data_IF_285743228004
#
_entry.id   IF_285743228004
#
_cell.length_a   1.000
_cell.length_b   1.000
_cell.length_c   1.000
_cell.angle_alpha   90.00
_cell.angle_beta   90.00
_cell.angle_gamma   90.00
#
_symmetry.space_group_name_H-M   'P 1'
#
loop_
_entity.id
_entity.type
_entity.pdbx_description
1 polymer ?
#
# COMPACT_ATOMS: atom_id res chain seq x y z
N UNK A 1 -11.59 26.38 -1.04
CA UNK A 1 -10.80 25.99 0.11
C UNK A 1 -9.95 24.93 -0.48
N UNK A 2 -8.51 25.43 0.05
CA UNK A 2 -7.12 24.75 -0.06
C UNK A 2 -7.24 23.54 0.16
N UNK A 3 -6.31 21.57 -0.31
CA UNK A 3 -6.73 20.91 -0.33
C UNK A 3 -5.20 20.92 0.79
N UNK A 4 -5.24 20.38 2.01
CA UNK A 4 -4.54 19.97 2.88
C UNK A 4 -3.70 18.45 2.75
N UNK A 5 -2.76 18.15 2.31
CA UNK A 5 -1.99 16.59 2.40
C UNK A 5 -1.49 16.65 4.15
N UNK A 6 -2.22 14.91 4.67
CA UNK A 6 -2.00 14.79 6.24
C UNK A 6 -1.42 13.56 5.86
N UNK A 7 -1.62 13.09 4.91
CA UNK A 7 -0.76 11.69 5.01
C UNK A 7 -0.09 11.12 3.34
N UNK A 8 0.97 10.53 3.33
CA UNK A 8 1.66 9.61 2.26
C UNK A 8 2.26 8.34 2.50
N UNK A 9 1.53 7.11 1.73
CA UNK A 9 2.37 5.77 2.26
C UNK A 9 3.77 5.93 1.65
N UNK A 10 4.97 6.82 2.28
CA UNK A 10 6.09 6.56 1.28
C UNK A 10 6.52 5.00 0.58
N UNK A 11 6.33 3.79 2.01
CA UNK A 11 6.22 2.83 1.27
C UNK A 11 5.98 2.50 0.19
N UNK A 12 4.75 2.88 -0.21
CA UNK A 12 3.75 2.21 -1.35
C UNK A 12 4.39 3.06 -2.25
N UNK A 13 4.96 4.55 -2.40
CA UNK A 13 5.32 5.49 -3.11
C UNK A 13 6.57 4.71 -3.42
N UNK A 14 8.11 4.28 -2.69
CA UNK A 14 8.91 3.89 -3.23
C UNK A 14 8.70 2.29 -4.02
N UNK A 15 8.06 1.71 -3.43
CA UNK A 15 7.34 0.37 -3.89
C UNK A 15 7.53 0.62 -5.37
N UNK A 16 6.34 1.33 -5.84
CA UNK A 16 5.48 1.65 -6.96
C UNK A 16 6.45 2.10 -7.88
N UNK A 17 7.48 3.43 -8.00
CA UNK A 17 8.92 3.92 -8.11
C UNK A 17 9.71 2.92 -8.62
N UNK A 18 10.07 1.75 -7.75
CA UNK A 18 10.84 0.52 -8.20
C UNK A 18 9.97 -0.08 -9.42
N UNK A 19 8.83 -0.23 -9.28
CA UNK A 19 7.59 -1.33 -10.27
C UNK A 19 7.74 -0.28 -11.54
N UNK A 20 7.52 0.94 -11.50
CA UNK A 20 7.95 1.61 -12.85
C UNK A 20 8.95 1.62 -13.66
N UNK A 21 10.10 1.70 -12.92
CA UNK A 21 11.47 1.58 -13.29
C UNK A 21 11.49 0.01 -14.37
N UNK A 22 11.02 -0.89 -13.61
CA UNK A 22 10.81 -2.12 -13.72
C UNK A 22 10.12 -2.38 -15.10
N UNK A 23 8.84 -1.88 -15.12
CA UNK A 23 7.76 -1.93 -16.01
C UNK A 23 8.71 -0.85 -17.54
N UNK A 24 9.28 -0.06 -17.54
CA UNK A 24 9.60 0.63 -18.41
C UNK A 24 10.83 -0.17 -18.80
N UNK A 25 12.00 -0.51 -17.89
CA UNK A 25 13.17 -1.20 -18.47
C UNK A 25 12.19 -2.35 -19.29
N UNK A 26 11.58 -3.06 -18.91
CA UNK A 26 11.14 -4.17 -19.65
C UNK A 26 10.30 -3.97 -20.95
N UNK A 27 9.84 -2.89 -20.80
CA UNK A 27 9.10 -2.08 -22.65
C UNK A 27 9.90 -1.85 -23.10
N UNK A 28 11.06 -1.07 -23.00
CA UNK A 28 12.10 -0.44 -23.45
C UNK A 28 13.02 -1.33 -24.23
N UNK A 29 13.12 -2.60 -23.50
CA UNK A 29 13.37 -3.89 -23.92
C UNK A 29 13.00 -4.48 -24.95
N UNK A 30 11.42 -4.71 -24.69
CA UNK A 30 10.35 -5.10 -25.64
C UNK A 30 10.44 -4.22 -27.51
N UNK A 31 10.64 -3.18 -26.78
CA UNK A 31 10.60 -2.12 -28.27
C UNK A 31 11.98 -2.07 -28.52
N UNK A 32 13.10 -2.40 -28.17
CA UNK A 32 14.41 -2.90 -28.78
C UNK A 32 14.04 -3.86 -29.54
N UNK A 33 13.47 -5.30 -28.96
CA UNK A 33 13.70 -6.32 -29.70
C UNK A 33 12.61 -6.10 -31.07
N UNK A 34 11.75 -5.73 -30.88
CA UNK A 34 10.66 -5.20 -32.48
C UNK A 34 11.99 -4.30 -32.98
N UNK A 35 12.00 -3.45 -32.75
CA UNK A 35 12.74 -2.10 -33.78
C UNK A 35 13.94 -3.21 -34.53
N UNK A 36 15.30 -4.05 -33.80
CA UNK A 36 15.95 -5.15 -34.31
C UNK A 36 15.49 -5.52 -35.55
N UNK A 37 14.03 -6.10 -35.60
CA UNK A 37 13.44 -6.87 -36.69
C UNK A 37 13.25 -6.48 -37.98
N UNK A 38 13.51 -4.93 -37.76
CA UNK A 38 13.09 -4.15 -38.82
C UNK A 38 12.05 -4.27 -39.85
N UNK A 39 10.95 -5.09 -39.22
CA UNK A 39 9.31 -4.94 -39.55
C UNK A 39 8.05 -4.06 -39.85
N UNK A 40 8.64 -2.81 -38.96
CA UNK A 40 8.25 -1.77 -39.17
C UNK A 40 7.74 -0.88 -38.01
N UNK A 41 7.13 0.09 -37.99
CA UNK A 41 7.07 0.99 -36.34
C UNK A 41 6.23 -0.07 -36.01
N UNK A 42 6.58 0.06 -34.38
CA UNK A 42 5.77 -0.37 -33.26
C UNK A 42 4.08 0.24 -33.28
N UNK A 43 3.54 -0.99 -33.54
CA UNK A 43 1.72 0.24 -33.52
C UNK A 43 1.27 0.61 -32.19
N UNK A 44 1.37 -0.54 -30.85
CA UNK A 44 0.87 -0.05 -29.61
C UNK A 44 1.79 -1.16 -29.07
N UNK A 45 2.16 -0.58 -27.86
CA UNK A 45 3.06 -1.49 -26.61
C UNK A 45 2.31 -2.04 -25.72
N UNK A 46 1.17 -1.80 -25.68
CA UNK A 46 0.06 -2.65 -24.82
C UNK A 46 -0.29 -3.51 -25.31
N UNK A 47 -0.62 -3.74 -26.59
CA UNK A 47 -1.15 -5.07 -27.94
C UNK A 47 0.31 -5.99 -28.09
N UNK A 48 1.39 -5.17 -27.92
CA UNK A 48 2.33 -5.80 -27.72
C UNK A 48 3.15 -7.16 -26.82
N UNK A 49 1.90 -6.66 -25.73
CA UNK A 49 2.64 -7.28 -24.52
C UNK A 49 1.52 -8.12 -24.49
N UNK A 50 0.32 -8.01 -24.70
CA UNK A 50 -0.47 -8.45 -24.59
C UNK A 50 -1.26 -9.92 -25.99
N UNK A 51 -1.11 -9.58 -27.02
CA UNK A 51 -1.49 -10.41 -28.59
C UNK A 51 -0.27 -10.24 -29.25
N UNK A 52 1.20 -10.14 -28.99
CA UNK A 52 2.10 -10.05 -29.26
C UNK A 52 2.36 -11.33 -30.68
N UNK A 53 1.40 -12.19 -30.98
CA UNK A 53 1.48 -13.30 -32.46
C UNK A 53 0.84 -12.60 -33.16
N UNK A 54 -0.14 -11.91 -32.54
CA UNK A 54 -1.24 -11.14 -33.38
C UNK A 54 -0.86 -9.84 -34.31
N UNK A 55 0.03 -9.28 -33.47
CA UNK A 55 0.75 -8.23 -33.83
C UNK A 55 1.79 -8.21 -34.95
N UNK A 56 2.54 -9.11 -34.47
CA UNK A 56 3.55 -9.49 -35.48
C UNK A 56 3.16 -10.26 -36.82
N UNK A 57 1.85 -11.23 -37.17
CA UNK A 57 1.41 -11.67 -38.00
C UNK A 57 0.73 -10.10 -38.79
N UNK A 58 -0.18 -9.75 -38.29
CA UNK A 58 -0.61 -7.88 -38.97
C UNK A 58 0.20 -7.30 -39.22
N UNK A 59 1.93 -7.42 -39.19
CA UNK A 59 2.51 -6.75 -39.93
C UNK A 59 3.77 -7.10 -41.10
N UNK A 60 3.74 -8.59 -40.69
CA UNK A 60 4.24 -9.56 -41.69
C UNK A 60 4.00 -10.26 -42.27
N UNK A 61 2.53 -9.60 -42.95
CA UNK A 61 1.53 -9.95 -43.89
C UNK A 61 1.87 -10.71 -44.96
N UNK A 62 1.27 -11.38 -45.74
CA UNK A 62 1.51 -13.04 -46.92
C UNK A 62 2.01 -12.16 -48.00
N UNK A 63 3.83 -12.39 -48.39
CA UNK A 63 4.64 -11.53 -49.71
C UNK A 63 5.45 -10.75 -48.78
N UNK A 64 5.81 -10.73 -47.45
CA UNK A 64 7.19 -10.40 -46.94
C UNK A 64 7.91 -10.98 -47.16
N UNK A 65 9.44 -10.84 -46.89
CA UNK A 65 10.57 -11.25 -47.05
C UNK A 65 11.22 -11.97 -45.58
N UNK A 66 10.10 -11.67 -44.96
CA UNK A 66 10.68 -12.18 -43.14
C UNK A 66 9.70 -13.14 -43.01
N UNK A 67 10.11 -13.64 -41.83
CA UNK A 67 9.92 -15.16 -41.26
C UNK A 67 8.72 -14.70 -40.90
N UNK A 68 7.58 -15.72 -41.61
CA UNK A 68 6.31 -15.86 -41.65
C UNK A 68 5.89 -16.26 -39.59
N UNK A 69 6.88 -17.23 -38.88
CA UNK A 69 7.06 -17.37 -37.61
C UNK A 69 7.81 -16.48 -36.81
N UNK A 70 6.85 -16.26 -35.90
CA UNK A 70 7.28 -15.41 -34.99
C UNK A 70 8.78 -15.50 -34.49
N UNK A 71 9.62 -14.63 -33.88
CA UNK A 71 11.20 -14.83 -33.45
C UNK A 71 10.90 -15.14 -31.69
N UNK A 72 11.22 -16.40 -30.91
CA UNK A 72 11.10 -16.80 -29.76
C UNK A 72 11.77 -15.52 -28.80
N UNK A 73 12.31 -14.55 -29.23
CA UNK A 73 12.72 -13.59 -28.85
C UNK A 73 11.82 -12.30 -28.03
N UNK A 74 11.10 -12.24 -29.58
CA UNK A 74 9.91 -10.91 -29.23
C UNK A 74 9.19 -11.36 -28.30
N UNK A 75 8.52 -12.71 -28.30
CA UNK A 75 7.18 -13.77 -27.55
C UNK A 75 8.28 -13.65 -25.79
N UNK A 76 9.42 -13.92 -25.62
CA UNK A 76 9.73 -13.97 -24.46
C UNK A 76 10.54 -12.47 -24.17
N UNK A 77 10.55 -11.10 -24.95
CA UNK A 77 10.59 -9.62 -24.36
C UNK A 77 8.92 -9.57 -24.19
N UNK A 78 7.93 -10.33 -24.84
CA UNK A 78 6.85 -9.51 -24.42
C UNK A 78 6.19 -10.70 -22.92
N UNK A 79 6.27 -11.40 -22.96
CA UNK A 79 6.05 -12.25 -21.26
C UNK A 79 6.81 -11.87 -20.71
N UNK A 80 8.17 -11.37 -20.63
CA UNK A 80 8.91 -10.44 -19.97
C UNK A 80 8.54 -9.27 -19.26
N UNK A 81 7.55 -8.63 -20.35
CA UNK A 81 7.19 -7.06 -19.49
C UNK A 81 5.27 -7.59 -19.36
N UNK A 82 4.90 -8.70 -19.58
CA UNK A 82 3.54 -8.88 -18.96
C UNK A 82 4.20 -9.51 -17.61
N UNK A 83 5.34 -10.11 -17.18
CA UNK A 83 5.21 -10.11 -15.51
C UNK A 83 5.28 -8.48 -14.82
N UNK A 84 5.71 -7.39 -15.79
CA UNK A 84 5.64 -6.46 -14.68
C UNK A 84 4.66 -5.76 -14.33
N UNK A 85 3.74 -5.64 -13.60
CA UNK A 85 2.71 -5.31 -12.93
C UNK A 85 2.23 -3.56 -13.56
N UNK A 86 3.02 -3.00 -13.49
CA UNK A 86 2.69 -1.41 -14.33
C UNK A 86 2.82 -1.41 -16.15
N UNK A 87 3.68 -2.71 -16.44
CA UNK A 87 3.40 -2.56 -18.13
C UNK A 87 2.03 -2.55 -18.76
N UNK A 88 1.12 -3.45 -18.34
CA UNK A 88 -0.55 -3.58 -18.89
C UNK A 88 -1.02 -2.27 -18.75
N UNK A 89 -0.65 -0.88 -18.01
CA UNK A 89 -1.42 -0.09 -18.26
C UNK A 89 -0.87 1.12 -19.33
N UNK A 90 -1.98 0.91 -20.21
CA UNK A 90 -1.78 1.89 -21.74
C UNK A 90 -1.88 3.30 -21.21
N UNK A 91 -2.27 3.61 -20.30
CA UNK A 91 -2.43 4.95 -19.92
C UNK A 91 -0.83 5.83 -19.52
N UNK A 92 0.18 4.91 -18.82
CA UNK A 92 1.11 4.90 -18.80
C UNK A 92 2.60 5.18 -19.29
N UNK A 93 2.32 4.36 -20.77
CA UNK A 93 3.06 4.09 -21.57
C UNK A 93 3.15 4.51 -22.97
N UNK A 94 3.74 5.52 -23.48
CA UNK A 94 3.80 5.91 -24.90
C UNK A 94 5.08 5.81 -25.80
N UNK A 95 5.11 5.36 -26.85
CA UNK A 95 6.19 5.67 -27.45
C UNK A 95 6.91 7.35 -28.42
N UNK A 96 8.77 7.41 -28.12
CA UNK A 96 8.25 8.52 -28.60
C UNK A 96 8.22 8.83 -30.30
N UNK A 97 8.21 9.85 -30.71
CA UNK A 97 7.84 9.81 -32.32
C UNK A 97 8.90 9.69 -32.93
N UNK A 98 9.84 9.43 -32.94
CA UNK A 98 10.81 8.56 -33.35
C UNK A 98 10.76 6.61 -33.41
N UNK A 99 10.06 6.64 -32.83
CA UNK A 99 9.71 5.55 -32.49
C UNK A 99 10.75 4.56 -31.75
N UNK A 100 12.14 5.12 -30.85
CA UNK A 100 12.96 4.44 -30.46
C UNK A 100 12.79 4.05 -28.87
N UNK A 101 11.91 5.01 -28.15
CA UNK A 101 12.59 5.19 -26.90
C UNK A 101 10.54 4.95 -26.41
N UNK A 102 10.52 4.00 -25.14
CA UNK A 102 9.48 4.29 -24.24
C UNK A 102 9.46 5.25 -23.07
N UNK A 103 8.09 6.57 -23.34
CA UNK A 103 8.10 7.37 -22.57
C UNK A 103 7.19 6.89 -21.17
N UNK A 104 7.61 7.77 -20.09
CA UNK A 104 6.50 7.07 -19.14
C UNK A 104 5.80 8.76 -18.77
N UNK A 105 4.14 8.42 -18.65
CA UNK A 105 3.40 9.66 -18.35
C UNK A 105 3.30 9.90 -16.96
N UNK A 106 4.69 10.75 -17.43
CA UNK A 106 4.58 12.19 -15.69
C UNK A 106 3.41 11.96 -14.86
N UNK A 107 3.04 12.63 -15.53
CA UNK A 107 1.17 12.86 -14.77
C UNK A 107 -0.01 11.67 -14.24
N UNK A 108 0.10 10.58 -15.15
CA UNK A 108 -0.30 9.47 -14.76
C UNK A 108 0.39 8.57 -13.63
N UNK A 109 1.84 8.39 -14.01
CA UNK A 109 2.70 7.87 -12.68
C UNK A 109 2.40 8.62 -11.52
N UNK A 110 2.61 10.31 -11.51
CA UNK A 110 2.04 10.90 -10.48
C UNK A 110 0.89 10.61 -9.65
N UNK A 111 -0.04 10.45 -10.36
CA UNK A 111 -1.52 10.15 -9.86
C UNK A 111 -1.63 8.79 -9.02
N UNK A 112 -0.96 7.64 -9.88
CA UNK A 112 -0.73 6.32 -9.20
C UNK A 112 0.08 6.38 -7.92
N UNK A 113 1.24 7.01 -7.76
CA UNK A 113 2.46 7.18 -6.88
C UNK A 113 0.97 8.03 -5.40
N UNK A 114 0.53 9.08 -5.63
CA UNK A 114 -0.18 9.32 -4.70
C UNK A 114 -1.49 9.21 -4.49
N UNK A 115 -2.31 8.08 -5.05
CA UNK A 115 -3.33 6.98 -4.92
C UNK A 115 -3.74 6.94 -3.41
N UNK A 116 -2.66 6.98 -2.74
CA UNK A 116 -3.16 6.61 -1.14
C UNK A 116 -2.65 7.68 -0.24
N UNK A 117 -2.59 9.07 -0.99
CA UNK A 117 -2.07 10.15 -0.36
C UNK A 117 -3.97 10.63 0.28
N UNK A 118 -3.49 10.92 1.59
CA UNK A 118 -5.01 11.45 2.45
C UNK A 118 -4.96 12.87 2.24
N UNK A 119 -5.96 13.46 1.77
CA UNK A 119 -6.43 14.68 1.91
C UNK A 119 -7.59 15.45 2.45
N UNK A 120 -7.43 16.47 3.02
CA UNK A 120 -8.37 16.87 4.01
C UNK A 120 -8.95 18.65 3.04
N UNK A 121 -10.45 18.62 2.49
CA UNK A 121 -10.81 19.91 2.38
C UNK A 121 -11.45 20.44 3.35
N UNK A 122 -12.26 19.81 4.24
CA UNK A 122 -13.14 20.28 5.08
C UNK A 122 -12.54 20.12 6.56
N UNK A 123 -13.21 20.79 7.63
CA UNK A 123 -12.82 21.34 8.88
C UNK A 123 -13.40 19.54 9.46
N UNK A 124 -14.86 19.24 8.82
CA UNK A 124 -15.28 17.84 9.69
C UNK A 124 -13.91 16.82 9.42
N UNK A 125 -13.35 16.62 8.56
CA UNK A 125 -12.52 15.41 7.36
C UNK A 125 -11.28 16.21 8.64
N UNK A 126 -11.22 16.88 8.68
CA UNK A 126 -9.76 16.85 9.83
C UNK A 126 -10.18 16.77 10.75
N UNK A 127 -11.38 16.60 12.19
CA UNK A 127 -11.69 16.19 12.99
C UNK A 127 -11.71 14.73 12.91
N UNK A 128 -12.14 14.38 12.10
CA UNK A 128 -12.04 12.21 11.62
C UNK A 128 -11.22 12.05 12.19
N UNK A 129 -9.66 12.60 11.16
CA UNK A 129 -8.22 12.29 11.19
C UNK A 129 -7.85 12.60 12.49
N UNK A 130 -8.18 13.72 13.31
CA UNK A 130 -7.55 13.68 14.66
C UNK A 130 -7.97 12.65 15.25
N UNK A 131 -9.62 12.48 14.98
CA UNK A 131 -9.92 11.04 16.17
C UNK A 131 -9.22 9.61 15.89
N UNK A 132 -9.20 9.53 14.77
CA UNK A 132 -8.27 8.22 14.00
C UNK A 132 -7.07 8.46 14.66
N UNK A 133 -6.51 8.80 14.81
CA UNK A 133 -5.10 9.05 14.98
C UNK A 133 -5.41 8.90 16.65
N UNK A 134 -6.10 10.01 17.07
CA UNK A 134 -6.24 9.57 18.92
C UNK A 134 -6.19 8.14 19.09
N UNK A 135 -7.72 7.63 18.62
CA UNK A 135 -8.40 5.71 19.17
C UNK A 135 -6.78 5.44 18.74
N UNK A 136 -5.70 5.44 17.69
CA UNK A 136 -4.95 4.60 17.15
C UNK A 136 -3.66 4.53 18.62
N UNK A 137 -3.72 5.92 18.75
CA UNK A 137 -2.42 6.07 19.92
C UNK A 137 -2.67 5.76 21.36
N UNK A 138 -4.54 5.42 21.59
CA UNK A 138 -4.85 5.15 22.74
C UNK A 138 -4.54 4.11 22.80
N UNK A 139 -5.23 3.12 21.59
CA UNK A 139 -4.67 1.52 21.79
C UNK A 139 -3.79 1.21 21.95
N UNK A 140 -3.02 1.73 20.69
CA UNK A 140 -1.72 0.83 20.95
C UNK A 140 -0.88 1.61 22.42
N UNK A 141 -1.64 2.28 22.52
CA UNK A 141 -0.92 2.51 24.71
C UNK A 141 -1.41 1.55 25.27
N UNK A 142 -2.97 1.01 25.26
CA UNK A 142 -3.80 0.55 26.01
C UNK A 142 -3.02 -1.18 25.88
N UNK A 143 -3.16 -1.67 24.49
CA UNK A 143 -2.84 -2.69 24.09
C UNK A 143 -1.06 -3.10 24.51
N UNK A 144 -0.10 -2.07 24.79
CA UNK A 144 1.26 -2.49 24.76
C UNK A 144 1.71 -2.10 26.39
N UNK A 145 1.20 -1.09 27.01
CA UNK A 145 1.63 -0.98 28.68
C UNK A 145 0.40 -1.51 29.57
N UNK A 146 -1.37 -1.86 28.88
CA UNK A 146 -1.87 -2.66 30.08
C UNK A 146 -1.68 -3.80 29.99
N UNK A 147 -1.46 -4.24 28.81
CA UNK A 147 -0.81 -5.76 28.75
C UNK A 147 0.90 -6.05 29.64
N UNK A 148 1.35 -5.06 29.71
CA UNK A 148 2.49 -5.09 30.57
C UNK A 148 1.96 -4.83 31.76
N UNK A 149 1.12 -4.18 32.51
CA UNK A 149 0.66 -3.71 33.71
C UNK A 149 -0.08 -4.92 33.88
N UNK A 150 -0.72 -5.99 33.19
CA UNK A 150 -1.99 -6.79 33.36
C UNK A 150 -0.61 -8.28 33.93
N UNK A 151 0.72 -8.03 33.24
CA UNK A 151 1.80 -9.10 33.92
C UNK A 151 2.76 -7.92 34.98
N UNK A 152 2.47 -7.03 35.31
CA UNK A 152 2.99 -6.58 36.47
C UNK A 152 2.35 -7.78 37.73
N UNK A 153 3.21 -7.96 38.50
CA UNK A 153 3.08 -9.03 39.69
C UNK A 153 3.21 -7.55 41.21
N UNK A 154 2.05 -7.19 40.71
CA UNK A 154 1.98 -5.89 41.66
C UNK A 154 1.05 -6.57 43.06
N UNK A 155 1.38 -5.86 44.08
CA UNK A 155 0.85 -6.89 45.31
C UNK A 155 -0.55 -5.98 45.76
N UNK A 156 -1.08 -5.67 44.80
CA UNK A 156 -2.56 -5.19 45.15
C UNK A 156 -3.42 -4.89 43.94
N UNK A 157 -4.80 -5.45 43.67
CA UNK A 157 -5.49 -5.21 42.17
C UNK A 157 -5.79 -4.07 42.26
N UNK A 158 -5.37 -3.08 41.40
CA UNK A 158 -6.55 -2.13 40.51
C UNK A 158 -8.01 -2.13 40.37
N UNK A 159 -8.36 -1.50 40.95
CA UNK A 159 -9.93 -1.94 40.85
C UNK A 159 -10.58 -1.09 39.48
N UNK A 160 -10.96 -1.95 37.97
CA UNK A 160 -11.40 -1.42 37.11
C UNK A 160 -12.48 -2.56 36.88
N UNK A 161 -13.56 -1.96 36.44
CA UNK A 161 -14.77 -2.86 35.42
C UNK A 161 -14.44 -3.15 34.24
N UNK A 162 -14.44 -3.91 33.45
CA UNK A 162 -14.74 -4.31 32.27
C UNK A 162 -16.41 -4.21 31.70
N UNK A 163 -16.54 -3.91 30.93
CA UNK A 163 -17.99 -3.81 30.36
C UNK A 163 -18.19 -3.59 29.09
N UNK A 164 -19.14 -4.45 28.32
CA UNK A 164 -19.14 -5.07 26.74
C UNK A 164 -18.56 -6.04 26.71
N UNK A 165 -18.88 -7.36 26.50
CA UNK A 165 -18.55 -8.19 25.60
C UNK A 165 -19.17 -8.33 25.08
N UNK A 166 -18.38 -8.10 23.27
CA UNK A 166 -18.73 -8.63 21.94
C UNK A 166 -17.86 -8.97 21.28
N UNK A 167 -17.77 -10.49 20.70
CA UNK A 167 -16.49 -11.10 20.08
C UNK A 167 -14.70 -10.47 20.28
N UNK A 168 -14.73 -10.35 22.07
CA UNK A 168 -13.22 -10.66 22.16
C UNK A 168 -12.26 -9.77 22.16
N UNK A 169 -12.68 -8.87 21.70
CA UNK A 169 -12.33 -6.63 22.39
C UNK A 169 -13.00 -5.93 23.27
N UNK A 170 -12.16 -5.68 24.08
CA UNK A 170 -12.76 -4.43 25.08
C UNK A 170 -13.10 -3.55 24.90
N UNK A 171 -14.38 -3.28 25.07
CA UNK A 171 -14.61 -2.15 24.36
C UNK A 171 -14.58 -0.49 25.43
N UNK A 172 -14.60 -1.32 27.02
CA UNK A 172 -14.61 0.01 27.46
C UNK A 172 -13.74 -0.55 29.02
N UNK A 173 -12.28 0.34 29.53
CA UNK A 173 -12.21 0.12 30.52
C UNK A 173 -12.60 1.22 31.28
N UNK A 174 -13.27 1.12 32.62
CA UNK A 174 -13.39 1.89 34.00
C UNK A 174 -12.66 2.01 34.84
N UNK A 175 -11.74 3.03 35.27
CA UNK A 175 -11.11 3.24 35.64
C UNK A 175 -12.09 3.80 36.64
N UNK A 176 -12.24 2.99 38.23
CA UNK A 176 -13.33 3.37 39.35
C UNK A 176 -12.63 4.46 39.95
N UNK A 177 -12.47 5.31 39.40
CA UNK A 177 -11.96 6.36 40.69
C UNK A 177 -11.96 7.23 41.81
N UNK A 178 -13.16 6.57 42.10
CA UNK A 178 -13.28 6.54 44.12
C UNK A 178 -12.78 5.17 44.78
N UNK A 179 -12.78 3.95 43.96
CA UNK A 179 -12.13 2.94 44.48
C UNK A 179 -10.66 3.16 44.26
N UNK A 180 -9.92 3.66 43.49
CA UNK A 180 -8.86 3.76 43.16
C UNK A 180 -8.15 5.37 44.73
N UNK A 181 -9.03 6.21 44.59
CA UNK A 181 -8.91 6.84 45.77
C UNK A 181 -8.90 6.09 46.90
N UNK A 182 -9.89 5.44 47.37
CA UNK A 182 -9.93 4.65 48.56
C UNK A 182 -8.76 3.38 49.11
N UNK A 183 -8.64 2.82 47.61
CA UNK A 183 -6.91 1.96 48.10
C UNK A 183 -5.99 3.00 48.23
N UNK A 184 -5.54 3.94 47.39
CA UNK A 184 -4.39 4.94 47.72
C UNK A 184 -4.16 5.24 49.13
N UNK A 185 -5.37 5.76 49.82
CA UNK A 185 -5.58 6.18 50.98
C UNK A 185 -5.37 4.92 51.99
N UNK A 186 -5.82 3.82 51.48
CA UNK A 186 -5.50 2.40 52.74
C UNK A 186 -4.00 2.11 52.26
N UNK A 187 -3.07 2.58 51.11
CA UNK A 187 -1.67 1.65 51.04
C UNK A 187 -1.24 2.68 51.54
N UNK A 188 -1.29 4.24 51.63
CA UNK A 188 -0.91 5.25 52.65
C UNK A 188 -0.92 5.39 53.64
N UNK A 189 -1.92 4.54 54.45
CA UNK A 189 -2.02 4.07 55.85
C UNK A 189 -1.50 3.05 56.31
N UNK A 190 -0.97 2.45 55.44
CA UNK A 190 -0.30 0.80 55.55
C UNK A 190 -0.85 -0.13 56.29
N UNK A 191 -2.54 -0.30 55.55
CA UNK A 191 -3.19 -1.16 56.55
C UNK A 191 -3.32 -2.57 55.69
N UNK A 192 -2.71 -2.23 54.69
CA UNK A 192 -2.81 -3.79 53.84
C UNK A 192 -2.32 -5.40 54.63
N UNK A 193 -2.96 -5.74 55.74
CA UNK A 193 -2.93 -7.32 55.94
C UNK A 193 -3.25 -7.74 54.86
N UNK A 194 -1.72 -8.62 53.82
CA UNK A 194 -2.19 -9.03 52.80
C UNK A 194 -3.10 -10.18 52.94
N UNK A 195 -4.43 -10.25 52.69
CA UNK A 195 -5.40 -11.66 52.46
C UNK A 195 -5.94 -11.65 51.21
N UNK A 196 -5.64 -12.52 50.54
CA UNK A 196 -5.90 -13.52 49.63
C UNK A 196 -7.60 -14.33 50.12
N UNK A 197 -8.73 -13.37 49.46
CA UNK A 197 -10.00 -14.34 49.33
C UNK A 197 -10.32 -14.10 47.76
N UNK A 198 -9.95 -15.09 46.95
CA UNK A 198 -10.71 -15.17 45.60
C UNK A 198 -11.79 -15.71 45.85
N UNK A 199 -12.66 -15.12 45.10
CA UNK A 199 -14.15 -15.89 44.37
C UNK A 199 -13.97 -14.91 43.29
#
# INVERSE_FOLDING_TARGET
MERELVFTDEKFVEQTKAELQKALAAQQHLLNVWNGLKIGACPDLFRLIHTVTTVYSEVVAPGSKQPQLMPDELYRAAYNARKCLQAGRKELWSISEDGTTVLLNQANADALLRSRDVWIETEEQREFVRHVVAYQESGSYLYKKLQGMLNMKVPFIVPYSMTGRAMGMINDLVIEMEALKEMVQRVERNDYTGGTKCL
#
